data_IF_926661046952
#
_entry.id   IF_926661046952
#
_cell.length_a   1.000
_cell.length_b   1.000
_cell.length_c   1.000
_cell.angle_alpha   90.00
_cell.angle_beta   90.00
_cell.angle_gamma   90.00
#
_symmetry.space_group_name_H-M   'P 1'
#
loop_
_entity.id
_entity.type
_entity.pdbx_description
1 polymer ?
#
# COMPACT_ATOMS: atom_id res chain seq x y z
N UNK A 1 -11.87 1.21 -3.58
CA UNK A 1 -11.33 0.24 -4.09
C UNK A 1 -11.65 -1.24 -3.39
N UNK A 2 -11.72 -2.02 -4.63
CA UNK A 2 -12.00 -3.31 -4.28
C UNK A 2 -11.70 -3.83 -3.50
N UNK A 3 -10.05 -4.22 -3.08
CA UNK A 3 -9.05 -4.45 -2.20
C UNK A 3 -9.83 -3.61 -0.33
N UNK A 4 -10.24 -2.57 -0.98
CA UNK A 4 -10.01 -2.30 0.60
C UNK A 4 -11.87 -2.52 1.17
N UNK A 5 -12.36 -3.54 0.91
CA UNK A 5 -13.32 -3.87 0.80
C UNK A 5 -13.65 -5.64 1.30
N UNK A 6 -12.68 -6.41 1.17
CA UNK A 6 -11.80 -7.37 1.26
C UNK A 6 -12.11 -7.66 2.45
N UNK A 7 -12.65 -8.56 2.81
CA UNK A 7 -12.79 -9.14 4.61
C UNK A 7 -12.70 -9.92 4.91
N UNK A 8 -12.35 -10.73 6.35
CA UNK A 8 -12.22 -12.28 6.73
C UNK A 8 -11.31 -12.97 6.04
N UNK A 9 -11.70 -14.44 5.19
CA UNK A 9 -10.89 -15.23 4.75
C UNK A 9 -11.24 -15.05 3.10
N UNK A 10 -11.88 -13.83 2.87
CA UNK A 10 -11.60 -13.45 1.25
C UNK A 10 -10.56 -12.87 0.68
N UNK A 11 -9.74 -13.29 -0.32
CA UNK A 11 -8.58 -13.12 -1.25
C UNK A 11 -9.10 -11.92 -2.51
N UNK A 12 -8.36 -11.33 -2.74
CA UNK A 12 -8.65 -10.52 -3.72
C UNK A 12 -7.58 -10.57 -4.47
N UNK A 13 -7.31 -10.36 -6.16
CA UNK A 13 -6.58 -10.19 -6.86
C UNK A 13 -7.10 -9.41 -7.81
N UNK A 14 -6.17 -7.90 -8.22
CA UNK A 14 -6.23 -7.15 -9.29
C UNK A 14 -5.85 -7.38 -10.10
N UNK A 15 -6.19 -7.64 -11.37
CA UNK A 15 -5.21 -7.80 -12.77
C UNK A 15 -5.60 -6.56 -13.51
N UNK A 16 -4.72 -5.74 -13.96
CA UNK A 16 -4.32 -4.67 -14.96
C UNK A 16 -3.86 -4.98 -16.31
N UNK A 17 -4.22 -5.37 -17.38
CA UNK A 17 -3.85 -5.71 -18.41
C UNK A 17 -4.44 -4.92 -19.92
N UNK A 18 -3.53 -4.92 -21.06
CA UNK A 18 -4.17 -4.50 -22.42
C UNK A 18 -3.61 -5.91 -23.29
N UNK A 19 -5.53 -6.65 -24.00
CA UNK A 19 -6.50 -4.87 -24.34
C UNK A 19 -7.48 -5.69 -23.11
N UNK A 20 -7.24 -6.19 -22.10
CA UNK A 20 -8.30 -6.86 -21.35
C UNK A 20 -9.08 -6.10 -20.48
N UNK A 21 -8.02 -5.06 -19.64
CA UNK A 21 -8.03 -4.08 -19.02
C UNK A 21 -7.90 -4.18 -18.09
N UNK A 22 -9.21 -4.03 -16.59
CA UNK A 22 -9.31 -3.95 -15.32
C UNK A 22 -10.09 -5.53 -15.08
N UNK A 23 -9.30 -6.56 -14.18
CA UNK A 23 -10.30 -8.07 -13.79
C UNK A 23 -9.31 -7.98 -12.56
N UNK A 24 -10.77 -8.37 -11.93
CA UNK A 24 -10.94 -8.16 -10.40
C UNK A 24 -11.48 -10.24 -10.30
N UNK A 25 -10.60 -10.54 -9.38
CA UNK A 25 -10.83 -12.22 -9.15
C UNK A 25 -10.82 -11.83 -7.39
N UNK A 26 -11.66 -12.64 -6.77
CA UNK A 26 -12.36 -13.04 -5.58
C UNK A 26 -12.72 -13.86 -5.56
N UNK A 27 -12.39 -14.59 -4.17
CA UNK A 27 -12.58 -15.72 -3.48
C UNK A 27 -12.38 -16.27 -2.04
N UNK A 28 -12.33 -17.23 -1.77
CA UNK A 28 -12.07 -17.86 -0.04
C UNK A 28 -10.94 -18.26 -0.35
N UNK A 29 -9.83 -17.80 0.59
CA UNK A 29 -8.61 -18.12 0.47
C UNK A 29 -8.23 -19.47 1.59
N UNK A 30 -9.47 -19.05 2.59
CA UNK A 30 -8.70 -20.47 3.58
C UNK A 30 -10.61 -20.88 4.45
N UNK A 31 -10.50 -22.20 4.35
CA UNK A 31 -11.19 -22.99 5.46
C UNK A 31 -11.56 -24.60 4.39
N UNK A 32 -11.61 -25.39 5.13
CA UNK A 32 -12.09 -26.71 4.44
C UNK A 32 -12.64 -27.35 3.17
N UNK A 33 -13.81 -26.16 2.86
CA UNK A 33 -14.85 -25.90 1.31
C UNK A 33 -13.89 -25.27 0.25
N UNK A 34 -13.16 -24.40 0.67
CA UNK A 34 -12.39 -24.04 -0.63
C UNK A 34 -11.30 -24.87 -1.02
N UNK A 35 -10.61 -24.98 0.41
CA UNK A 35 -9.40 -26.07 0.39
C UNK A 35 -9.45 -27.55 -0.31
N UNK A 36 -10.60 -28.23 0.04
CA UNK A 36 -11.25 -29.22 -0.41
C UNK A 36 -10.91 -29.31 -2.21
N UNK A 37 -12.08 -28.44 -2.33
CA UNK A 37 -12.62 -28.17 -4.03
C UNK A 37 -11.40 -27.60 -4.56
N UNK A 38 -10.31 -26.88 -4.41
CA UNK A 38 -9.36 -26.52 -5.01
C UNK A 38 -8.60 -28.18 -5.10
N UNK A 39 -7.86 -28.80 -4.06
CA UNK A 39 -7.17 -30.23 -4.25
C UNK A 39 -8.48 -30.61 -5.25
N UNK A 40 -9.26 -31.16 -5.16
CA UNK A 40 -10.13 -31.97 -5.99
C UNK A 40 -10.26 -31.30 -7.12
N UNK A 41 -10.07 -30.19 -7.69
CA UNK A 41 -9.93 -29.71 -9.01
C UNK A 41 -8.92 -29.98 -9.52
N UNK A 42 -7.72 -30.21 -9.22
CA UNK A 42 -6.69 -30.01 -9.70
C UNK A 42 -6.06 -31.62 -10.03
N UNK A 43 -6.33 -32.19 -8.93
CA UNK A 43 -6.27 -33.56 -9.41
C UNK A 43 -7.21 -34.12 -10.65
N UNK A 44 -8.49 -33.94 -10.83
CA UNK A 44 -9.44 -34.07 -11.68
C UNK A 44 -8.67 -33.57 -12.75
N UNK A 45 -8.23 -32.29 -13.14
CA UNK A 45 -7.17 -32.04 -13.99
C UNK A 45 -6.03 -32.98 -14.74
N UNK A 46 -6.07 -33.61 -13.65
CA UNK A 46 -4.19 -34.62 -13.87
C UNK A 46 -5.11 -35.68 -14.36
N UNK A 47 -5.55 -36.38 -14.01
CA UNK A 47 -6.27 -37.24 -14.12
C UNK A 47 -7.06 -37.19 -15.65
N UNK A 48 -7.91 -35.94 -16.33
CA UNK A 48 -7.97 -35.92 -17.23
C UNK A 48 -7.14 -35.85 -18.51
N UNK A 49 -6.11 -35.40 -17.82
CA UNK A 49 -4.93 -35.36 -19.02
C UNK A 49 -4.44 -33.72 -18.90
N UNK A 50 -5.12 -33.14 -18.73
CA UNK A 50 -5.17 -31.53 -19.12
C UNK A 50 -4.12 -30.81 -18.64
N UNK A 51 -2.98 -31.62 -19.02
CA UNK A 51 -1.66 -30.83 -18.50
C UNK A 51 -1.33 -29.95 -19.37
N UNK A 52 -1.75 -28.54 -18.98
CA UNK A 52 -1.05 -27.65 -19.78
C UNK A 52 -0.11 -26.14 -19.39
N UNK A 53 0.45 -26.25 -20.29
CA UNK A 53 1.53 -24.83 -20.18
C UNK A 53 0.90 -23.79 -19.32
N UNK A 54 0.73 -23.55 -18.21
CA UNK A 54 0.25 -22.03 -17.57
C UNK A 54 0.64 -20.64 -18.90
N UNK A 55 -0.33 -20.46 -18.73
CA UNK A 55 -0.26 -19.31 -19.67
C UNK A 55 0.09 -19.83 -21.30
N UNK A 56 -0.60 -20.96 -21.89
CA UNK A 56 -0.39 -21.15 -22.95
C UNK A 56 1.27 -20.95 -23.31
N UNK A 57 2.04 -20.86 -22.64
CA UNK A 57 3.70 -20.79 -23.38
C UNK A 57 4.36 -21.81 -22.51
N UNK A 58 5.44 -22.24 -23.00
CA UNK A 58 6.42 -23.16 -22.37
C UNK A 58 7.00 -22.17 -21.35
N UNK A 59 7.64 -22.54 -19.95
CA UNK A 59 9.09 -22.26 -19.46
C UNK A 59 10.25 -20.96 -20.40
N UNK A 60 10.19 -22.04 -20.79
CA UNK A 60 11.53 -21.48 -21.86
C UNK A 60 11.40 -20.20 -22.54
N UNK A 61 10.22 -19.48 -23.26
CA UNK A 61 9.43 -19.07 -24.38
C UNK A 61 8.90 -17.49 -23.47
N UNK A 62 8.93 -17.77 -21.79
CA UNK A 62 8.58 -16.93 -21.14
C UNK A 62 9.30 -15.89 -20.95
N UNK A 63 8.89 -14.14 -20.92
CA UNK A 63 9.56 -13.48 -20.63
C UNK A 63 9.77 -13.45 -19.23
N UNK A 64 11.22 -13.13 -18.83
CA UNK A 64 11.25 -12.82 -17.41
C UNK A 64 10.60 -11.60 -16.95
N UNK A 65 9.98 -11.34 -16.26
CA UNK A 65 9.10 -9.50 -15.27
C UNK A 65 10.17 -9.21 -15.29
N UNK A 66 10.55 -7.86 -15.66
CA UNK A 66 11.19 -6.97 -15.45
C UNK A 66 10.61 -6.12 -13.97
N UNK A 67 11.49 -6.49 -12.94
CA UNK A 67 10.84 -5.93 -11.51
C UNK A 67 11.06 -4.86 -11.49
N UNK A 68 10.03 -3.66 -11.09
CA UNK A 68 10.16 -2.37 -10.75
C UNK A 68 10.67 -2.42 -9.56
N UNK A 69 12.11 -1.84 -9.87
CA UNK A 69 12.13 -1.00 -8.24
C UNK A 69 11.52 0.00 -7.96
N UNK A 70 11.05 -0.59 -6.55
CA UNK A 70 10.39 0.17 -4.78
C UNK A 70 10.60 1.65 -5.41
N UNK A 71 12.32 1.94 -5.09
CA UNK A 71 12.67 3.22 -5.00
C UNK A 71 12.45 4.18 -5.90
N UNK A 72 12.08 3.91 -7.38
CA UNK A 72 11.53 4.84 -8.15
C UNK A 72 10.38 5.01 -8.47
N UNK A 73 8.89 4.57 -7.24
CA UNK A 73 8.15 4.90 -6.92
C UNK A 73 7.56 6.10 -7.03
N UNK A 74 6.10 6.45 -7.68
CA UNK A 74 6.01 8.05 -7.17
C UNK A 74 4.80 8.02 -6.76
N UNK A 75 4.21 7.93 -5.85
CA UNK A 75 2.90 7.64 -5.64
C UNK A 75 2.39 9.07 -4.26
N UNK A 76 1.01 9.24 -4.13
CA UNK A 76 0.45 10.13 -2.95
C UNK A 76 0.65 9.22 -1.91
N UNK A 77 0.61 9.86 -1.18
CA UNK A 77 0.84 9.44 0.79
C UNK A 77 -0.12 9.96 1.74
N UNK A 78 -0.46 9.27 2.52
CA UNK A 78 -1.50 9.15 3.58
C UNK A 78 -0.26 9.65 4.74
N UNK A 79 -0.25 10.32 5.90
CA UNK A 79 0.64 10.38 6.75
C UNK A 79 0.25 10.89 7.86
N UNK A 80 0.10 10.28 9.02
CA UNK A 80 -0.44 10.64 10.37
C UNK A 80 0.72 10.23 11.60
N UNK A 81 0.36 12.01 11.87
CA UNK A 81 1.50 11.90 13.05
C UNK A 81 0.34 12.48 14.45
N UNK A 82 1.34 12.39 15.31
CA UNK A 82 0.62 12.13 16.93
C UNK A 82 1.69 13.78 17.25
N UNK A 83 1.64 14.56 17.84
CA UNK A 83 2.40 15.47 18.27
C UNK A 83 2.20 16.16 19.28
N UNK A 84 2.93 16.86 19.72
CA UNK A 84 2.53 17.93 20.80
C UNK A 84 1.74 19.50 20.77
N UNK A 85 0.86 19.71 20.72
CA UNK A 85 -0.20 20.73 20.48
C UNK A 85 0.32 21.46 20.99
N UNK A 86 1.52 22.46 20.32
CA UNK A 86 1.94 23.77 20.90
C UNK A 86 2.39 24.76 19.68
N UNK A 87 2.62 26.02 19.68
CA UNK A 87 3.40 26.56 18.50
C UNK A 87 4.85 26.31 17.88
N UNK A 88 4.55 26.46 16.88
CA UNK A 88 5.47 26.27 16.06
C UNK A 88 5.73 24.52 15.54
N UNK A 89 5.29 23.47 15.96
CA UNK A 89 5.12 22.00 15.38
C UNK A 89 4.62 22.39 14.31
N UNK A 90 4.06 22.41 13.77
CA UNK A 90 3.12 22.23 12.17
C UNK A 90 4.49 22.79 11.42
N UNK A 91 4.80 24.41 11.66
CA UNK A 91 6.49 24.68 11.26
C UNK A 91 7.13 23.46 11.46
N UNK A 92 7.58 22.90 12.19
CA UNK A 92 8.76 21.86 12.02
C UNK A 92 7.88 20.78 10.98
N UNK A 93 7.12 20.44 11.00
CA UNK A 93 6.89 19.26 10.44
C UNK A 93 7.03 20.07 8.36
N UNK A 94 6.01 20.84 8.70
CA UNK A 94 6.28 21.14 7.06
C UNK A 94 7.42 21.87 6.63
N UNK A 95 8.54 22.06 7.51
CA UNK A 95 10.09 22.09 6.81
C UNK A 95 10.28 21.05 6.80
N UNK A 96 10.08 19.67 7.21
CA UNK A 96 11.04 18.56 7.51
C UNK A 96 10.16 17.86 5.93
N UNK A 97 8.94 18.10 5.19
CA UNK A 97 8.09 17.99 4.10
C UNK A 97 9.12 18.65 2.84
N UNK A 98 9.41 20.28 3.22
CA UNK A 98 9.47 20.72 2.07
C UNK A 98 11.43 20.37 2.05
N UNK A 99 12.06 19.99 3.20
CA UNK A 99 13.21 19.32 3.33
C UNK A 99 13.58 18.41 1.71
N UNK A 100 12.32 17.58 1.79
CA UNK A 100 12.21 15.91 0.73
C UNK A 100 11.02 16.36 -0.20
N UNK A 101 11.21 17.69 -0.76
CA UNK A 101 10.32 18.34 -1.53
C UNK A 101 9.29 17.64 -1.94
N UNK A 102 8.04 17.42 -0.63
CA UNK A 102 7.32 16.55 -0.44
C UNK A 102 6.49 17.96 -0.49
N UNK A 103 5.02 18.14 -1.45
CA UNK A 103 3.87 18.75 -1.76
C UNK A 103 2.95 18.45 -0.89
N UNK A 104 2.14 19.01 -0.06
CA UNK A 104 1.09 19.13 0.90
C UNK A 104 -0.28 19.17 -0.26
N UNK A 105 -1.12 18.32 -0.46
CA UNK A 105 -2.94 18.53 -1.00
C UNK A 105 -3.49 18.91 0.12
N UNK A 106 -3.33 18.02 1.49
CA UNK A 106 -4.48 18.38 2.18
C UNK A 106 -3.90 18.19 3.62
N UNK A 107 -4.51 19.22 4.78
CA UNK A 107 -3.49 18.59 5.81
C UNK A 107 -5.23 19.23 6.96
N UNK A 108 -5.29 18.09 7.91
CA UNK A 108 -6.47 17.87 8.86
C UNK A 108 -5.62 17.93 10.49
N UNK A 109 -5.58 19.29 11.00
CA UNK A 109 -5.03 18.86 12.56
C UNK A 109 -6.64 18.92 13.29
N UNK A 110 -6.17 17.47 14.46
CA UNK A 110 -7.45 17.33 15.68
C UNK A 110 -6.69 17.21 16.68
N UNK A 111 -7.28 18.49 17.18
CA UNK A 111 -6.59 18.40 18.95
C UNK A 111 -7.44 17.36 19.83
N UNK A 112 -6.26 17.12 20.58
CA UNK A 112 -6.52 16.45 21.73
C UNK A 112 -6.89 17.07 23.35
N UNK A 113 -7.62 18.14 23.47
CA UNK A 113 -7.29 19.11 24.85
C UNK A 113 -7.20 18.51 26.10
N UNK A 114 -7.39 16.83 26.19
CA UNK A 114 -7.30 16.58 27.24
C UNK A 114 -5.38 15.91 27.68
N UNK A 115 -5.14 15.86 26.27
CA UNK A 115 -3.70 15.22 26.52
C UNK A 115 -2.82 16.47 26.15
N UNK A 116 -3.22 17.64 25.48
CA UNK A 116 -2.21 18.95 25.51
C UNK A 116 -1.57 18.28 23.67
N UNK A 117 -2.31 17.23 22.95
CA UNK A 117 -1.88 16.44 21.47
C UNK A 117 -2.88 17.05 20.83
N UNK A 118 -2.02 16.63 19.46
CA UNK A 118 -3.00 17.24 18.01
C UNK A 118 -2.44 15.27 17.06
N UNK A 119 -3.39 15.39 17.02
CA UNK A 119 -3.62 14.09 15.13
C UNK A 119 -3.21 15.33 13.82
N UNK A 120 -1.86 15.23 13.44
CA UNK A 120 -2.09 15.65 12.30
C UNK A 120 -2.02 15.36 11.11
N UNK A 121 -3.23 14.69 9.83
CA UNK A 121 -3.16 14.24 9.25
C UNK A 121 -2.93 14.76 7.72
N UNK A 122 -2.23 13.77 6.79
CA UNK A 122 -1.68 15.15 5.62
C UNK A 122 -1.69 13.76 4.69
N UNK A 123 -2.37 14.73 3.01
CA UNK A 123 -2.49 14.30 2.20
C UNK A 123 -1.09 15.04 1.25
N UNK A 124 -0.56 14.47 0.34
CA UNK A 124 0.50 14.83 -0.27
C UNK A 124 0.26 14.79 -1.64
N UNK A 125 1.17 15.28 -2.46
CA UNK A 125 0.76 15.18 -3.87
C UNK A 125 2.58 14.30 -4.09
N UNK A 126 2.14 13.43 -5.57
CA UNK A 126 3.21 12.29 -5.75
C UNK A 126 4.28 12.82 -5.29
N UNK A 127 5.13 11.71 -4.33
CA UNK A 127 6.42 12.18 -4.08
C UNK A 127 6.88 11.11 -4.10
N UNK A 128 8.47 11.15 -4.02
CA UNK A 128 9.20 9.84 -4.76
C UNK A 128 9.53 9.28 -3.45
N UNK A 129 9.72 7.86 -3.56
CA UNK A 129 9.67 6.94 -2.50
C UNK A 129 10.87 6.90 -1.35
N UNK A 130 12.20 7.12 -1.98
CA UNK A 130 12.94 7.44 -1.79
C UNK A 130 13.02 8.74 0.04
N UNK A 131 12.39 9.67 -0.96
CA UNK A 131 12.21 11.10 -0.31
C UNK A 131 10.87 10.64 0.63
N UNK A 132 10.29 9.88 0.34
CA UNK A 132 9.00 9.65 1.67
C UNK A 132 9.83 8.99 2.83
N UNK A 133 10.53 7.71 2.42
CA UNK A 133 11.52 7.13 3.25
C UNK A 133 12.36 7.97 4.39
N UNK A 134 13.19 8.76 3.46
CA UNK A 134 13.84 9.61 4.43
C UNK A 134 13.37 10.42 5.08
N UNK A 135 11.91 10.83 4.82
CA UNK A 135 11.22 12.05 5.28
C UNK A 135 10.44 11.49 6.84
N UNK A 136 9.83 10.13 6.67
CA UNK A 136 10.03 9.45 7.88
C UNK A 136 10.52 9.27 8.92
N UNK A 137 12.05 9.19 8.18
CA UNK A 137 13.39 8.98 9.04
C UNK A 137 13.46 10.06 10.10
N UNK A 138 13.20 11.16 9.21
CA UNK A 138 13.18 12.57 9.89
C UNK A 138 12.33 13.01 10.87
N UNK A 139 10.96 12.39 10.66
CA UNK A 139 9.90 12.25 11.35
C UNK A 139 9.82 11.81 12.65
N UNK A 140 10.32 10.43 12.62
CA UNK A 140 10.93 10.07 13.90
C UNK A 140 12.10 10.38 14.97
N UNK A 141 12.49 11.60 14.19
CA UNK A 141 13.93 12.03 15.25
C UNK A 141 13.63 13.27 15.84
N UNK A 142 12.27 13.77 15.24
CA UNK A 142 11.72 15.04 15.74
C UNK A 142 11.16 14.96 17.32
N UNK A 143 11.61 15.66 18.27
CA UNK A 143 11.11 15.27 19.72
C UNK A 143 9.47 16.04 20.23
N UNK A 144 8.76 16.72 18.92
CA UNK A 144 7.75 16.93 18.91
C UNK A 144 6.61 16.03 18.52
N UNK A 145 7.25 15.19 17.75
CA UNK A 145 6.35 14.04 17.22
C UNK A 145 6.52 13.02 18.54
N UNK A 146 5.15 12.26 19.15
CA UNK A 146 5.18 11.68 19.92
C UNK A 146 5.05 9.95 19.89
N UNK A 147 4.11 9.85 18.96
CA UNK A 147 4.30 8.15 18.31
C UNK A 147 5.43 8.26 16.73
N UNK A 148 5.37 6.91 16.76
CA UNK A 148 5.85 6.63 15.33
C UNK A 148 4.43 7.56 14.12
N UNK A 149 4.99 7.78 13.20
CA UNK A 149 4.46 8.25 12.29
C UNK A 149 3.70 6.83 11.33
N UNK A 150 3.02 7.11 10.80
CA UNK A 150 1.99 6.10 9.99
C UNK A 150 2.17 6.89 8.66
N UNK A 151 2.32 5.70 7.96
CA UNK A 151 2.42 6.23 6.12
C UNK A 151 1.66 5.29 5.54
N UNK A 152 0.71 5.61 4.69
CA UNK A 152 -0.08 4.44 3.52
C UNK A 152 -0.01 5.60 2.21
N UNK A 153 0.56 4.16 1.65
CA UNK A 153 0.67 5.05 -0.39
C UNK A 153 -0.91 4.89 -0.67
N UNK A 154 -1.10 5.87 -1.37
CA UNK A 154 -2.25 5.89 -1.83
C UNK A 154 -1.57 5.66 -3.72
N UNK A 155 -2.74 4.80 -4.43
CA UNK A 155 -2.62 4.26 -5.63
C UNK A 155 -3.90 4.81 -6.04
#
# INVERSE_FOLDING_TARGET
>A
SYIGNVDGVMNAVILNGSPIGETVLQGEGAGPGPTSSALMSDLLSILRGNIKYPFGISKNKRLKPKIFNKDQSSNSLYLRLEVKDKPGVLSSITKILAKYKISIQRLIQIPDHKSKTASIVLITHNANELDAQKCIKSFKSNKNIIKNPVLIRLF
#
